data_IF_444684175415
#
_entry.id   IF_444684175415
#
_cell.length_a   1.000
_cell.length_b   1.000
_cell.length_c   1.000
_cell.angle_alpha   90.00
_cell.angle_beta   90.00
_cell.angle_gamma   90.00
#
_symmetry.space_group_name_H-M   'P 1'
#
loop_
_entity.id
_entity.type
_entity.pdbx_description
1 polymer ?
#
# COMPACT_ATOMS: atom_id res chain seq x y z
N UNK A 1 74.03 36.47 17.52
CA UNK A 1 73.59 36.53 16.17
C UNK A 1 72.18 35.64 16.62
N UNK A 2 71.56 36.04 17.42
CA UNK A 2 69.82 35.25 17.40
C UNK A 2 69.27 35.08 16.50
N UNK A 3 68.54 33.65 16.29
CA UNK A 3 67.61 33.64 15.17
C UNK A 3 66.33 33.04 15.81
N UNK A 4 65.18 33.72 16.32
CA UNK A 4 63.94 33.19 17.17
C UNK A 4 63.14 32.79 15.83
N UNK A 5 62.96 31.73 15.78
CA UNK A 5 61.61 30.85 15.14
C UNK A 5 60.37 30.89 16.19
N UNK A 6 59.61 31.67 15.39
CA UNK A 6 58.16 31.68 15.71
C UNK A 6 57.16 30.90 15.13
N UNK A 7 57.20 29.62 15.27
CA UNK A 7 56.05 28.89 14.64
C UNK A 7 55.12 28.20 15.83
N UNK A 8 54.31 29.28 16.43
CA UNK A 8 53.23 27.96 17.50
C UNK A 8 51.88 28.75 17.87
N UNK A 9 51.43 29.55 16.78
CA UNK A 9 50.48 30.21 17.36
C UNK A 9 49.08 29.41 15.63
N UNK A 10 49.56 29.13 15.08
CA UNK A 10 48.39 28.49 13.90
C UNK A 10 47.85 27.17 14.39
N UNK A 11 48.41 26.38 15.41
CA UNK A 11 47.39 25.48 15.76
C UNK A 11 46.05 25.49 16.79
N UNK A 12 46.20 26.38 17.56
CA UNK A 12 44.93 26.41 18.46
C UNK A 12 43.96 27.27 17.75
N UNK A 13 43.47 27.98 16.50
CA UNK A 13 42.52 28.11 16.12
C UNK A 13 42.10 26.94 15.11
N UNK A 14 42.27 25.77 14.81
CA UNK A 14 41.94 24.86 14.09
C UNK A 14 41.19 23.60 14.69
N UNK A 15 40.93 23.91 16.23
CA UNK A 15 40.58 23.11 16.88
C UNK A 15 38.64 23.42 17.80
N UNK A 16 38.79 24.85 17.54
CA UNK A 16 37.17 25.54 18.11
C UNK A 16 36.10 25.26 16.66
N UNK A 17 36.63 25.11 15.46
CA UNK A 17 35.51 25.36 14.40
C UNK A 17 34.61 23.45 14.39
N UNK A 18 35.10 22.74 14.74
CA UNK A 18 34.45 21.00 14.73
C UNK A 18 33.70 20.63 15.87
N UNK A 19 32.80 21.62 16.60
CA UNK A 19 31.96 21.43 17.43
C UNK A 19 30.80 21.80 17.75
N UNK A 20 29.80 22.46 16.34
CA UNK A 20 28.88 23.35 16.47
C UNK A 20 28.33 22.80 15.12
N UNK A 21 28.40 21.36 14.32
CA UNK A 21 27.50 21.18 13.47
C UNK A 21 26.83 19.47 14.87
N UNK A 22 25.89 19.51 16.23
CA UNK A 22 25.21 19.06 16.49
C UNK A 22 23.71 19.01 15.42
N UNK A 23 23.20 18.51 14.78
CA UNK A 23 22.18 18.57 14.05
C UNK A 23 20.83 18.91 14.80
N UNK A 24 20.56 20.14 15.00
CA UNK A 24 19.46 20.01 16.20
C UNK A 24 18.14 19.13 15.12
N UNK A 25 17.76 17.57 15.54
CA UNK A 25 16.77 17.12 15.07
C UNK A 25 15.86 18.41 15.15
N UNK A 26 15.66 18.82 14.80
CA UNK A 26 13.79 19.78 14.81
C UNK A 26 12.85 18.69 15.83
N UNK A 27 12.71 18.14 16.93
CA UNK A 27 11.73 17.78 17.21
C UNK A 27 10.34 18.66 16.71
N UNK A 28 9.75 18.51 16.06
CA UNK A 28 8.52 18.88 15.58
C UNK A 28 7.92 18.66 17.18
N UNK A 29 7.61 19.62 17.80
CA UNK A 29 7.05 19.45 19.25
C UNK A 29 5.31 20.00 18.87
N UNK A 30 4.57 19.08 19.11
CA UNK A 30 3.45 19.76 18.27
C UNK A 30 2.97 20.75 19.22
N UNK A 31 2.30 21.99 18.50
CA UNK A 31 2.06 22.72 18.98
C UNK A 31 1.11 23.37 19.90
N UNK A 32 0.27 22.29 20.52
CA UNK A 32 -0.52 21.93 21.48
C UNK A 32 -0.52 21.18 22.73
N UNK A 33 0.87 20.54 22.98
CA UNK A 33 0.96 19.52 23.38
C UNK A 33 0.61 18.21 23.60
N UNK A 34 -0.69 17.67 22.79
CA UNK A 34 -1.63 16.76 22.78
C UNK A 34 -0.66 15.46 22.05
N UNK A 35 -0.54 14.45 22.78
CA UNK A 35 -0.63 13.03 22.34
C UNK A 35 1.12 13.13 22.41
N UNK A 36 1.60 11.68 22.07
CA UNK A 36 3.10 11.61 22.34
C UNK A 36 3.58 11.40 20.56
N UNK A 37 4.63 11.12 20.39
CA UNK A 37 5.53 10.34 19.06
C UNK A 37 5.33 9.19 19.41
N UNK A 38 4.78 8.12 17.82
CA UNK A 38 4.49 6.80 18.14
C UNK A 38 6.00 6.14 18.17
N UNK A 39 6.33 5.33 18.57
CA UNK A 39 7.82 4.44 18.10
C UNK A 39 7.39 4.00 17.72
N UNK A 40 8.42 3.10 16.96
CA UNK A 40 8.62 2.68 15.61
C UNK A 40 7.72 0.96 15.73
N UNK A 41 7.82 0.22 16.88
CA UNK A 41 7.09 -0.81 16.95
C UNK A 41 5.72 -0.33 16.91
N UNK A 42 5.64 0.65 17.43
CA UNK A 42 3.63 1.49 17.01
C UNK A 42 3.53 1.06 15.70
N UNK A 43 4.38 2.06 14.97
CA UNK A 43 3.94 2.54 13.54
C UNK A 43 3.90 1.37 12.69
N UNK A 44 5.17 0.06 12.78
CA UNK A 44 4.88 -1.20 12.31
C UNK A 44 4.00 -2.10 12.17
N UNK A 45 3.52 -1.78 13.52
CA UNK A 45 2.11 -2.80 13.79
C UNK A 45 0.74 -2.09 12.97
N UNK A 46 0.96 -0.82 12.12
CA UNK A 46 -0.21 -0.24 11.49
C UNK A 46 0.63 0.14 9.98
N UNK A 47 2.01 -0.24 9.74
CA UNK A 47 2.29 0.46 8.69
C UNK A 47 2.38 -1.29 7.91
N UNK A 48 1.35 -1.80 7.39
CA UNK A 48 0.59 -3.30 6.73
C UNK A 48 0.30 -2.85 5.26
N UNK A 49 -0.13 -1.65 4.84
CA UNK A 49 -0.62 -1.25 3.72
C UNK A 49 0.29 -1.65 2.32
N UNK A 50 -0.25 -1.33 1.51
CA UNK A 50 0.37 -1.51 0.28
C UNK A 50 -0.20 -0.59 -0.92
N UNK A 51 1.01 -0.16 -1.09
CA UNK A 51 0.47 0.72 -2.41
C UNK A 51 0.45 0.56 -3.81
N UNK A 52 -0.74 0.99 -4.54
CA UNK A 52 -0.99 0.68 -6.17
C UNK A 52 0.58 0.02 -6.88
N UNK A 53 1.85 0.89 -6.46
CA UNK A 53 2.91 0.57 -7.57
C UNK A 53 3.83 -0.75 -6.41
N UNK A 54 3.23 -1.20 -5.62
CA UNK A 54 3.83 -2.72 -5.11
C UNK A 54 4.84 -2.24 -3.86
N UNK A 55 4.80 -0.99 -3.24
CA UNK A 55 5.32 -0.97 -2.26
C UNK A 55 4.46 -0.95 -0.97
N UNK A 56 5.54 -1.82 0.16
CA UNK A 56 4.85 -2.51 0.91
C UNK A 56 4.49 -3.94 0.69
N UNK A 57 4.79 -4.58 -0.47
CA UNK A 57 4.48 -6.07 -0.42
C UNK A 57 4.93 -6.61 0.26
N UNK A 58 4.70 -8.01 1.09
CA UNK A 58 5.17 -8.33 2.14
C UNK A 58 5.74 -9.53 1.40
N UNK A 59 7.07 -10.33 2.07
CA UNK A 59 7.43 -11.73 1.04
C UNK A 59 6.83 -12.40 1.05
N UNK A 60 6.44 -13.22 0.32
CA UNK A 60 5.63 -14.74 0.39
C UNK A 60 5.47 -14.97 -1.54
N UNK A 61 4.85 -15.95 -1.76
CA UNK A 61 4.26 -16.59 -2.98
C UNK A 61 3.12 -16.97 -2.87
N UNK A 62 1.90 -17.04 -3.69
CA UNK A 62 0.98 -18.25 -3.58
C UNK A 62 0.56 -18.38 -5.48
N UNK A 63 -0.17 -19.48 -5.54
CA UNK A 63 -0.50 -20.22 -6.74
C UNK A 63 -1.98 -19.91 -7.01
N UNK A 64 -2.87 -19.76 -8.14
CA UNK A 64 -4.56 -20.25 -8.22
C UNK A 64 -5.08 -21.45 -7.97
N UNK A 65 -4.12 -22.36 -8.03
CA UNK A 65 -4.30 -23.87 -7.15
C UNK A 65 -4.78 -23.63 -5.70
N UNK A 66 -3.76 -23.41 -5.20
CA UNK A 66 -3.98 -22.90 -3.33
C UNK A 66 -4.54 -21.86 -3.31
N UNK A 67 -5.18 -20.89 -4.27
CA UNK A 67 -5.71 -19.87 -3.80
C UNK A 67 -7.70 -20.37 -3.93
N UNK A 68 -7.76 -21.39 -4.90
CA UNK A 68 -9.05 -21.78 -4.72
C UNK A 68 -9.29 -22.42 -4.41
N UNK A 69 -8.29 -23.44 -3.25
CA UNK A 69 -9.07 -23.89 -2.13
C UNK A 69 -9.08 -23.19 -0.88
N UNK A 70 -8.11 -22.14 -0.42
CA UNK A 70 -8.54 -21.26 0.43
C UNK A 70 -10.03 -20.61 0.24
N UNK A 71 -10.20 -20.24 -1.60
CA UNK A 71 -11.48 -19.32 -1.43
C UNK A 71 -12.48 -20.35 -1.31
N UNK A 72 -12.63 -21.39 -1.67
CA UNK A 72 -13.89 -22.23 -1.11
C UNK A 72 -13.77 -22.28 0.38
N UNK A 73 -12.96 -22.53 1.19
CA UNK A 73 -12.79 -22.14 2.68
C UNK A 73 -13.33 -21.00 3.36
N UNK A 74 -13.02 -19.63 3.21
CA UNK A 74 -13.18 -18.98 3.96
C UNK A 74 -13.78 -17.54 3.19
N UNK A 75 -13.83 -17.43 1.97
CA UNK A 75 -14.82 -16.88 1.06
C UNK A 75 -15.81 -17.00 0.52
N UNK A 76 -15.79 -18.69 -0.36
CA UNK A 76 -17.10 -18.83 -0.85
C UNK A 76 -18.68 -18.43 0.12
N UNK A 77 -18.55 -18.48 1.03
CA UNK A 77 -19.88 -18.46 2.07
C UNK A 77 -20.26 -16.92 1.73
N UNK A 78 -19.49 -15.97 2.05
CA UNK A 78 -20.15 -15.12 1.99
C UNK A 78 -20.34 -14.24 0.20
N UNK A 79 -19.15 -14.48 -0.92
CA UNK A 79 -18.83 -13.91 -1.45
C UNK A 79 -19.29 -14.64 -3.16
N UNK A 80 -20.03 -15.75 -3.00
CA UNK A 80 -21.08 -17.14 -3.51
C UNK A 80 -19.20 -18.17 -4.58
N UNK A 81 -19.89 -19.02 -4.66
CA UNK A 81 -18.34 -20.62 -5.10
C UNK A 81 -18.45 -19.41 -6.60
N UNK A 82 -18.59 -18.91 -7.42
CA UNK A 82 -17.79 -18.55 -8.50
C UNK A 82 -17.92 -16.97 -8.14
N UNK A 83 -17.86 -15.60 -7.17
CA UNK A 83 -17.89 -14.77 -6.72
C UNK A 83 -19.09 -14.04 -7.39
N UNK A 84 -19.96 -14.99 -7.36
CA UNK A 84 -21.00 -13.73 -8.04
C UNK A 84 -21.95 -12.62 -6.75
N UNK A 85 -21.43 -13.24 -5.68
CA UNK A 85 -21.96 -12.36 -4.95
C UNK A 85 -23.59 -13.24 -4.04
N UNK A 86 -23.53 -12.41 -2.59
CA UNK A 86 -24.39 -12.95 -1.74
C UNK A 86 -24.19 -13.83 -0.66
N UNK A 87 -24.11 -13.43 0.55
CA UNK A 87 -24.75 -12.00 1.17
C UNK A 87 -23.74 -10.61 0.53
N UNK A 88 -22.60 -10.99 0.61
CA UNK A 88 -21.55 -10.09 0.08
C UNK A 88 -21.62 -9.58 -1.01
N UNK A 89 -20.54 -8.61 -1.49
CA UNK A 89 -20.23 -7.88 -3.07
C UNK A 89 -19.83 -9.27 -3.99
N UNK A 90 -20.27 -8.81 -5.34
CA UNK A 90 -19.57 -9.41 -6.39
C UNK A 90 -18.29 -8.96 -6.60
N UNK A 91 -17.81 -10.30 -6.81
CA UNK A 91 -16.34 -10.41 -6.88
C UNK A 91 -15.66 -10.30 -8.19
N UNK A 92 -16.24 -11.04 -9.42
CA UNK A 92 -16.08 -11.57 -10.37
C UNK A 92 -17.22 -11.23 -11.73
N UNK A 93 -16.88 -10.77 -12.39
CA UNK A 93 -17.59 -10.31 -14.19
C UNK A 93 -17.59 -9.20 -14.09
N UNK A 94 -18.56 -8.22 -14.45
CA UNK A 94 -19.38 -6.86 -14.96
C UNK A 94 -17.91 -6.57 -16.33
N UNK A 95 -16.75 -6.99 -16.78
CA UNK A 95 -16.22 -5.96 -17.57
C UNK A 95 -17.13 -5.80 -18.74
N UNK A 96 -16.54 -4.52 -19.31
CA UNK A 96 -17.35 -4.22 -20.59
C UNK A 96 -18.57 -2.88 -19.89
N UNK A 97 -19.21 -3.37 -18.82
CA UNK A 97 -20.18 -2.44 -18.22
C UNK A 97 -19.86 -1.16 -16.84
N UNK A 98 -19.11 -1.06 -17.39
CA UNK A 98 -19.12 0.21 -16.49
C UNK A 98 -19.17 1.68 -17.00
N UNK A 99 -20.19 2.08 -18.21
CA UNK A 99 -20.47 2.94 -19.21
C UNK A 99 -21.89 2.66 -19.14
N UNK A 100 -22.18 1.62 -18.57
CA UNK A 100 -23.82 1.27 -18.66
C UNK A 100 -24.53 1.79 -17.46
N UNK A 101 -25.86 1.76 -17.63
CA UNK A 101 -26.86 2.69 -16.94
C UNK A 101 -26.88 2.03 -15.64
N UNK A 102 -26.30 0.44 -15.46
CA UNK A 102 -26.30 0.06 -14.45
C UNK A 102 -24.80 -0.68 -14.24
N UNK A 103 -23.63 -0.03 -14.28
CA UNK A 103 -22.42 -0.64 -13.88
C UNK A 103 -22.09 -1.47 -13.04
N UNK A 104 -21.49 -2.76 -13.32
CA UNK A 104 -21.50 -4.10 -12.66
C UNK A 104 -19.95 -3.77 -12.06
N UNK A 105 -19.81 -3.21 -10.55
CA UNK A 105 -17.92 -2.95 -10.11
C UNK A 105 -18.06 -4.18 -9.79
N UNK A 106 -16.54 -4.73 -10.37
CA UNK A 106 -15.82 -6.09 -9.71
C UNK A 106 -13.83 -5.68 -9.56
N UNK A 107 -13.48 -6.86 -9.06
CA UNK A 107 -12.05 -7.12 -9.19
C UNK A 107 -12.02 -6.63 -10.55
N UNK A 108 -12.46 -7.68 -11.63
CA UNK A 108 -11.59 -8.12 -12.66
C UNK A 108 -12.75 -6.92 -14.18
N UNK A 109 -13.51 -5.26 -13.27
CA UNK A 109 -14.33 -4.48 -14.48
C UNK A 109 -13.58 -3.07 -13.61
N UNK A 110 -13.62 -3.10 -12.52
CA UNK A 110 -13.73 -1.54 -12.03
C UNK A 110 -12.46 -1.55 -11.55
N UNK A 111 -11.32 -2.45 -10.74
CA UNK A 111 -10.02 -1.95 -9.67
C UNK A 111 -8.76 -1.34 -10.42
N UNK A 112 -8.29 -0.89 -10.36
CA UNK A 112 -7.10 -0.57 -11.16
C UNK A 112 -5.74 -0.83 -10.89
N UNK A 113 -5.51 -1.46 -9.59
CA UNK A 113 -4.39 -2.28 -9.90
C UNK A 113 -4.45 -3.75 -8.59
N UNK A 114 -3.84 -4.63 -9.05
CA UNK A 114 -3.94 -5.56 -8.32
C UNK A 114 -3.19 -5.67 -7.39
N UNK A 115 -2.43 -4.93 -7.26
CA UNK A 115 -1.54 -4.74 -5.53
C UNK A 115 -2.93 -4.16 -4.41
N UNK A 116 -3.62 -3.24 -5.08
CA UNK A 116 -4.42 -2.96 -4.10
C UNK A 116 -5.74 -3.74 -3.86
N UNK A 117 -5.35 -5.05 -4.58
CA UNK A 117 -6.75 -6.43 -4.62
C UNK A 117 -6.06 -6.78 -2.93
N UNK A 118 -4.73 -7.33 -3.75
CA UNK A 118 -3.64 -7.49 -1.94
C UNK A 118 -4.12 -6.89 -1.17
N UNK A 119 -3.79 -5.79 -0.85
CA UNK A 119 -4.08 -5.10 0.68
C UNK A 119 -5.07 -5.07 1.09
N UNK A 120 -6.15 -4.81 0.10
CA UNK A 120 -7.66 -5.22 0.38
C UNK A 120 -7.64 -6.13 1.46
N UNK A 121 -7.14 -7.36 0.56
CA UNK A 121 -7.65 -9.15 1.51
C UNK A 121 -6.97 -9.02 2.23
N UNK A 122 -5.42 -9.01 2.18
CA UNK A 122 -4.46 -9.13 3.37
C UNK A 122 -5.05 -7.90 4.55
N UNK A 123 -5.57 -7.19 4.22
CA UNK A 123 -6.11 -6.15 5.77
C UNK A 123 -7.22 -5.97 6.24
N UNK A 124 -8.67 -6.66 5.25
CA UNK A 124 -9.78 -6.47 5.80
C UNK A 124 -10.48 -8.05 5.38
N UNK A 125 -9.65 -8.96 5.22
CA UNK A 125 -10.49 -10.03 4.54
C UNK A 125 -9.98 -11.07 5.28
N UNK A 126 -10.66 -12.48 5.73
CA UNK A 126 -12.02 -12.56 6.03
C UNK A 126 -12.30 -11.59 6.85
N UNK A 127 -13.91 -10.80 6.45
CA UNK A 127 -14.53 -10.01 7.63
C UNK A 127 -14.95 -10.12 8.88
N UNK A 128 -14.99 -11.38 9.33
CA UNK A 128 -14.76 -12.34 10.41
C UNK A 128 -13.44 -12.37 11.12
N UNK A 129 -12.48 -12.34 10.35
CA UNK A 129 -11.26 -12.47 11.13
C UNK A 129 -10.32 -11.56 10.39
N UNK A 130 -10.19 -9.93 10.32
CA UNK A 130 -9.13 -9.39 9.43
C UNK A 130 -7.85 -9.52 10.22
N UNK A 131 -6.93 -9.76 8.89
CA UNK A 131 -5.48 -10.21 9.48
C UNK A 131 -5.41 -10.97 9.68
N UNK A 132 -6.45 -12.41 9.37
CA UNK A 132 -5.74 -13.57 10.11
C UNK A 132 -4.97 -14.58 8.67
N UNK A 133 -4.92 -14.25 7.27
CA UNK A 133 -3.94 -14.62 6.67
C UNK A 133 -2.96 -14.13 6.57
N UNK A 134 -1.91 -15.13 6.04
CA UNK A 134 -0.30 -14.99 5.87
C UNK A 134 -0.13 -14.11 4.49
N UNK A 135 0.63 -13.41 3.96
CA UNK A 135 1.26 -13.05 2.71
C UNK A 135 1.01 -13.58 1.87
N UNK A 136 1.51 -15.34 2.11
CA UNK A 136 1.37 -16.23 1.19
C UNK A 136 0.00 -16.46 1.00
N UNK A 137 -1.16 -16.98 1.60
CA UNK A 137 -2.36 -17.05 1.32
C UNK A 137 -3.06 -15.78 0.80
N UNK A 138 -2.45 -14.84 1.22
CA UNK A 138 -3.17 -13.70 0.26
C UNK A 138 -2.60 -13.64 -0.81
N UNK A 139 -1.45 -13.43 -1.38
CA UNK A 139 -0.79 -13.71 -2.73
C UNK A 139 -1.94 -15.00 -3.45
N UNK A 140 -2.25 -16.24 -2.85
CA UNK A 140 -2.69 -17.48 -3.47
C UNK A 140 -4.32 -16.75 -3.34
N UNK A 141 -5.23 -16.05 -2.36
CA UNK A 141 -6.16 -15.39 -2.70
C UNK A 141 -6.19 -14.78 -4.07
N UNK A 142 -5.34 -13.87 -3.56
CA UNK A 142 -5.18 -12.53 -5.18
C UNK A 142 -5.02 -13.42 -6.20
N UNK A 143 -4.50 -14.52 -6.47
CA UNK A 143 -3.73 -15.32 -7.89
C UNK A 143 -5.45 -15.79 -8.67
N UNK A 144 -5.95 -16.35 -7.65
CA UNK A 144 -7.17 -16.59 -7.69
C UNK A 144 -8.23 -15.95 -8.24
N UNK A 145 -8.51 -15.15 -7.17
CA UNK A 145 -9.56 -14.19 -8.01
C UNK A 145 -9.20 -12.96 -9.43
N UNK A 146 -8.13 -12.72 -9.55
CA UNK A 146 -7.72 -12.27 -10.68
C UNK A 146 -8.34 -13.84 -11.58
N UNK A 147 -8.11 -14.83 -11.83
CA UNK A 147 -7.92 -16.32 -12.65
C UNK A 147 -9.49 -15.81 -13.11
N UNK A 148 -10.46 -16.04 -11.50
CA UNK A 148 -11.82 -16.01 -12.04
C UNK A 148 -12.34 -14.94 -12.71
N UNK A 149 -11.90 -13.78 -12.41
CA UNK A 149 -11.65 -12.64 -13.89
C UNK A 149 -11.28 -12.77 -15.10
N UNK A 150 -10.02 -13.95 -15.71
CA UNK A 150 -9.78 -13.86 -16.53
C UNK A 150 -8.67 -13.67 -17.10
N UNK A 151 -7.99 -12.64 -15.60
CA UNK A 151 -6.53 -11.86 -16.01
C UNK A 151 -5.47 -12.50 -15.94
N UNK A 152 -5.14 -13.97 -14.68
CA UNK A 152 -4.40 -14.83 -15.23
C UNK A 152 -4.88 -16.49 -15.31
N UNK A 153 -3.57 -16.73 -16.00
CA UNK A 153 -4.03 -18.50 -16.25
C UNK A 153 -4.33 -19.48 -15.16
N UNK A 154 -4.61 -20.60 -14.92
CA UNK A 154 -4.85 -21.58 -14.20
C UNK A 154 -3.10 -22.09 -13.17
N UNK A 155 -2.11 -21.78 -14.20
CA UNK A 155 -0.93 -22.15 -13.68
C UNK A 155 -0.04 -21.15 -12.81
N UNK A 156 -0.88 -20.03 -13.09
CA UNK A 156 -0.02 -18.90 -12.45
C UNK A 156 0.25 -18.66 -11.09
N UNK A 157 1.27 -17.84 -10.24
CA UNK A 157 1.73 -17.91 -9.30
C UNK A 157 1.97 -16.45 -8.98
N UNK A 158 1.88 -15.89 -8.06
CA UNK A 158 2.23 -14.17 -7.77
C UNK A 158 3.13 -14.02 -6.60
N UNK A 159 3.62 -13.58 -6.49
CA UNK A 159 5.00 -12.99 -5.98
C UNK A 159 4.97 -11.43 -5.60
N UNK A 160 5.44 -10.65 -4.69
CA UNK A 160 5.87 -9.05 -5.08
C UNK A 160 6.12 -8.62 -6.30
N UNK A 161 6.87 -9.70 -6.91
CA UNK A 161 7.69 -8.78 -8.19
C UNK A 161 6.42 -9.06 -9.45
N UNK A 162 5.70 -10.41 -9.14
CA UNK A 162 4.83 -10.28 -10.43
C UNK A 162 3.33 -9.64 -10.18
N UNK A 163 2.60 -9.24 -9.06
CA UNK A 163 2.12 -9.05 -8.70
C UNK A 163 1.78 -7.46 -8.98
N UNK A 164 2.81 -6.77 -8.90
CA UNK A 164 3.14 -5.44 -9.50
C UNK A 164 3.04 -5.18 -10.68
N UNK A 165 3.05 -6.24 -11.46
CA UNK A 165 3.29 -5.78 -13.06
C UNK A 165 2.22 -6.41 -13.62
N UNK A 166 1.17 -6.86 -12.94
CA UNK A 166 -0.44 -7.30 -13.77
C UNK A 166 -0.72 -5.68 -14.03
N UNK A 167 -1.04 -5.50 -15.06
CA UNK A 167 -2.22 -4.51 -15.94
C UNK A 167 -3.27 -5.27 -15.58
N UNK A 168 -4.26 -4.29 -14.93
CA UNK A 168 -5.44 -4.60 -14.54
C UNK A 168 -6.84 -3.84 -15.57
N UNK A 169 -7.93 -4.72 -16.37
CA UNK A 169 -8.87 -4.33 -17.35
C UNK A 169 -8.68 -2.12 -17.04
N UNK A 170 -9.07 -2.31 -16.10
CA UNK A 170 -9.87 -0.95 -15.43
C UNK A 170 -8.06 0.02 -15.35
N UNK A 171 -6.84 -0.48 -15.56
CA UNK A 171 -6.03 0.72 -15.20
C UNK A 171 -5.94 1.80 -15.36
N UNK A 172 -6.42 2.08 -16.46
CA UNK A 172 -6.81 3.69 -17.03
C UNK A 172 -7.92 4.25 -17.15
N UNK A 173 -8.80 3.64 -16.64
CA UNK A 173 -10.80 4.33 -16.50
C UNK A 173 -10.39 5.08 -15.34
N UNK A 174 -9.31 5.79 -14.61
CA UNK A 174 -9.58 6.64 -13.61
C UNK A 174 -9.06 7.83 -14.26
N UNK A 175 -10.32 9.09 -14.39
CA UNK A 175 -9.47 10.26 -14.71
C UNK A 175 -9.51 11.42 -13.60
N UNK A 176 -8.48 12.17 -13.68
CA UNK A 176 -9.04 13.77 -12.44
C UNK A 176 -10.49 13.87 -12.01
N UNK A 177 -10.17 14.37 -10.96
CA UNK A 177 -11.79 14.97 -10.41
C UNK A 177 -11.65 16.39 -11.34
N UNK A 178 -12.77 17.23 -12.10
CA UNK A 178 -12.52 18.08 -12.62
C UNK A 178 -13.34 19.05 -12.21
N UNK A 179 -14.47 18.40 -10.72
CA UNK A 179 -14.91 19.57 -9.83
C UNK A 179 -14.18 20.72 -9.55
N UNK A 180 -14.55 22.05 -8.85
CA UNK A 180 -13.78 23.18 -8.85
C UNK A 180 -13.29 22.85 -6.87
N UNK A 181 -14.13 22.16 -6.11
CA UNK A 181 -14.10 21.85 -4.99
C UNK A 181 -12.75 20.79 -4.70
N UNK A 182 -12.30 20.52 -6.04
CA UNK A 182 -11.01 19.12 -5.61
C UNK A 182 -9.88 19.95 -6.12
N UNK A 183 -10.26 20.73 -6.43
CA UNK A 183 -8.57 21.78 -6.76
C UNK A 183 -8.30 22.72 -5.26
N UNK A 184 -8.99 22.63 -4.08
CA UNK A 184 -8.38 23.49 -3.34
C UNK A 184 -6.97 23.10 -2.75
N UNK A 185 -6.11 24.28 -2.12
CA UNK A 185 -5.22 23.87 -1.78
C UNK A 185 -5.60 23.87 -0.46
N UNK A 186 -5.18 23.13 0.60
CA UNK A 186 -5.11 22.78 1.98
C UNK A 186 -5.17 23.66 2.80
N UNK A 187 -5.61 24.59 3.36
CA UNK A 187 -5.46 25.65 4.35
C UNK A 187 -4.24 25.67 5.44
N UNK A 188 -3.19 26.30 5.05
CA UNK A 188 -2.43 25.91 5.67
C UNK A 188 -1.70 27.07 6.79
N UNK A 189 -2.31 28.58 6.14
CA UNK A 189 -2.58 29.33 7.43
C UNK A 189 -3.48 29.99 7.21
N UNK A 190 -3.98 30.89 8.21
CA UNK A 190 -5.65 31.76 8.05
C UNK A 190 -6.34 31.13 7.55
N UNK A 191 -6.77 29.70 8.14
CA UNK A 191 -8.02 28.97 7.76
C UNK A 191 -9.13 29.57 8.57
N UNK A 192 -10.10 30.50 7.98
CA UNK A 192 -11.29 30.57 8.95
C UNK A 192 -11.99 30.46 8.33
#
# INVERSE_FOLDING_TARGET
>A
MFTRNGSSGWIALALTAAITMVASGAIAQSKFGIGKAASESEIKAWDIDVSPNGAGLPAGSGSVAQGGKLYAEKCAACHGAKGEGKPADRLVGGQGTLKAASPVKTIGSFWPYATTVFDYVYRAMPYTAPQSLSASETYALTAYLLHMNGILGTEATLDAASLAKIRMPNRDGFVGDGRPDTSNVPCRTDCN
#
